data_IF_705404921663
#
_entry.id   IF_705404921663
#
_cell.length_a   1.000
_cell.length_b   1.000
_cell.length_c   1.000
_cell.angle_alpha   90.00
_cell.angle_beta   90.00
_cell.angle_gamma   90.00
#
_symmetry.space_group_name_H-M   'P 1'
#
loop_
_entity.id
_entity.type
_entity.pdbx_description
1 polymer ?
#
# COMPACT_ATOMS: atom_id res chain seq x y z
N UNK A 1 35.82 54.93 19.08
CA UNK A 1 34.15 54.87 18.90
C UNK A 1 33.64 53.60 18.61
N UNK A 2 32.67 53.27 19.52
CA UNK A 2 31.43 52.53 19.66
C UNK A 2 31.08 52.46 18.29
N UNK A 3 30.08 51.49 17.26
CA UNK A 3 28.68 51.32 17.19
C UNK A 3 28.77 49.46 16.53
N UNK A 4 28.04 48.67 17.11
CA UNK A 4 26.99 47.83 16.52
C UNK A 4 26.53 47.22 15.90
N UNK A 5 27.12 45.38 15.87
CA UNK A 5 25.86 44.81 15.62
C UNK A 5 25.30 44.31 14.28
N UNK A 6 25.29 43.51 14.14
CA UNK A 6 24.25 43.03 13.31
C UNK A 6 25.08 41.86 11.85
N UNK A 7 24.57 41.15 11.54
CA UNK A 7 23.59 40.33 11.59
C UNK A 7 24.22 38.54 11.21
N UNK A 8 23.13 37.46 11.51
CA UNK A 8 23.30 36.48 11.43
C UNK A 8 22.68 36.07 10.03
N UNK A 9 23.90 35.71 9.04
CA UNK A 9 23.07 34.89 7.69
C UNK A 9 23.89 33.75 7.67
N UNK A 10 23.01 32.40 8.52
CA UNK A 10 21.77 31.45 7.70
C UNK A 10 22.83 29.97 6.92
N UNK A 11 22.43 29.21 7.98
CA UNK A 11 22.82 28.39 7.45
C UNK A 11 22.05 27.29 6.21
N UNK A 12 22.68 27.10 5.32
CA UNK A 12 21.97 26.64 3.97
C UNK A 12 22.21 25.30 4.08
N UNK A 13 21.07 24.72 4.94
CA UNK A 13 20.78 23.38 4.96
C UNK A 13 19.88 22.77 3.80
N UNK A 14 20.88 22.26 2.50
CA UNK A 14 20.41 21.57 2.06
C UNK A 14 19.53 21.02 2.54
N UNK A 15 17.72 20.87 2.07
CA UNK A 15 17.11 19.93 2.58
C UNK A 15 17.40 19.06 1.20
N UNK A 16 18.32 18.03 1.03
CA UNK A 16 17.59 16.74 0.42
C UNK A 16 16.26 16.43 0.54
N UNK A 17 15.35 17.07 -0.15
CA UNK A 17 14.60 16.39 -0.42
C UNK A 17 14.52 14.84 -0.99
N UNK A 18 14.54 14.05 0.40
CA UNK A 18 14.62 12.33 -0.01
C UNK A 18 13.14 12.14 -0.59
N UNK A 19 12.26 12.25 -1.84
CA UNK A 19 11.05 11.86 -2.00
C UNK A 19 10.63 10.79 -0.66
N UNK A 20 10.70 10.93 0.37
CA UNK A 20 10.04 9.51 1.17
C UNK A 20 8.63 9.39 0.15
N UNK A 21 8.84 7.53 -0.37
CA UNK A 21 8.09 7.38 -1.18
C UNK A 21 7.33 6.49 0.23
N UNK A 22 6.01 7.18 0.44
CA UNK A 22 5.29 6.44 1.71
C UNK A 22 5.14 4.96 1.13
N UNK A 23 6.03 4.14 1.47
CA UNK A 23 5.98 2.77 1.69
C UNK A 23 5.77 3.15 3.66
N UNK A 24 5.13 3.31 3.76
CA UNK A 24 4.51 2.94 5.50
C UNK A 24 3.81 1.60 5.07
N UNK A 25 3.76 0.91 6.11
CA UNK A 25 3.06 -0.76 6.47
C UNK A 25 1.72 -0.53 5.49
N UNK A 26 1.28 -1.16 4.34
CA UNK A 26 0.04 -1.30 3.72
C UNK A 26 -1.38 -1.99 5.13
N UNK A 27 -0.93 -1.37 6.13
CA UNK A 27 -1.93 -2.30 7.59
C UNK A 27 -3.35 -2.08 7.49
N UNK A 28 -3.77 -3.09 6.90
CA UNK A 28 -5.32 -2.97 7.62
C UNK A 28 -5.96 -3.95 7.88
N UNK A 29 -6.88 -3.69 9.11
CA UNK A 29 -7.27 -4.66 9.86
C UNK A 29 -7.64 -5.65 9.11
N UNK A 30 -7.96 -6.93 9.91
CA UNK A 30 -8.82 -7.82 9.13
C UNK A 30 -10.78 -8.10 9.96
N UNK A 31 -11.00 -6.80 9.74
CA UNK A 31 -12.04 -6.31 10.74
C UNK A 31 -13.57 -6.70 9.63
N UNK A 32 -13.02 -7.10 8.31
CA UNK A 32 -14.04 -7.37 7.23
C UNK A 32 -14.70 -6.30 6.45
N UNK A 33 -14.22 -4.71 6.91
CA UNK A 33 -14.59 -3.39 6.19
C UNK A 33 -14.12 -3.46 5.25
N UNK A 34 -14.36 -2.21 4.53
CA UNK A 34 -13.68 -1.67 2.86
C UNK A 34 -12.88 -0.71 3.53
N UNK A 35 -11.17 -0.48 3.17
CA UNK A 35 -10.62 0.33 3.82
C UNK A 35 -10.09 0.40 2.10
N UNK A 36 -9.24 1.83 1.99
CA UNK A 36 -9.08 2.06 1.15
C UNK A 36 -7.58 2.32 1.14
N UNK A 37 -6.29 1.74 0.17
CA UNK A 37 -5.53 2.30 0.14
C UNK A 37 -4.36 3.01 -1.19
N UNK A 38 -3.18 3.72 -1.13
CA UNK A 38 -2.71 4.04 -2.54
C UNK A 38 -1.20 2.99 -2.46
N UNK A 39 -1.19 2.59 -3.94
CA UNK A 39 -0.17 1.66 -3.82
C UNK A 39 0.23 1.91 -5.58
N UNK A 40 1.35 2.41 -5.66
CA UNK A 40 2.57 2.58 -7.06
C UNK A 40 1.27 3.68 -7.72
N UNK A 41 0.58 4.54 -7.09
CA UNK A 41 0.04 5.26 -7.84
C UNK A 41 -1.43 5.52 -8.87
N UNK A 42 -2.09 3.94 -7.79
CA UNK A 42 -3.19 3.25 -7.95
C UNK A 42 -4.25 2.93 -6.75
N UNK A 43 -5.16 3.40 -6.62
CA UNK A 43 -6.08 2.98 -5.37
C UNK A 43 -6.78 1.80 -5.19
N UNK A 44 -6.07 1.44 -3.91
CA UNK A 44 -7.26 -0.01 -4.04
C UNK A 44 -8.15 0.05 -2.93
N UNK A 45 -9.55 -0.72 -3.12
CA UNK A 45 -9.93 -1.17 -1.93
C UNK A 45 -10.00 -2.58 -1.62
N UNK A 46 -9.96 -2.71 0.08
CA UNK A 46 -9.02 -3.98 0.54
C UNK A 46 -10.31 -4.56 1.38
N UNK A 47 -10.79 -5.45 1.71
CA UNK A 47 -11.61 -6.14 2.32
C UNK A 47 -10.53 -7.17 3.40
N UNK A 48 -10.61 -7.33 4.09
CA UNK A 48 -10.08 -8.76 4.84
C UNK A 48 -10.76 -9.06 6.22
N UNK A 49 -11.61 -10.55 5.92
CA UNK A 49 -12.11 -10.61 6.69
C UNK A 49 -11.64 -12.33 7.42
N UNK A 50 -11.30 -12.88 8.57
CA UNK A 50 -10.80 -14.22 8.85
C UNK A 50 -9.38 -14.55 7.63
N UNK A 51 -9.78 -15.65 6.95
CA UNK A 51 -8.70 -16.44 6.25
C UNK A 51 -9.18 -15.65 4.44
N UNK A 52 -9.83 -15.04 4.40
CA UNK A 52 -10.51 -13.80 2.69
C UNK A 52 -9.96 -12.87 2.96
N UNK A 53 -9.38 -12.32 1.92
CA UNK A 53 -9.17 -11.00 1.37
C UNK A 53 -9.91 -11.11 -0.09
N UNK A 54 -10.26 -9.68 0.20
CA UNK A 54 -10.91 -9.17 -1.46
C UNK A 54 -10.18 -7.76 -1.90
N UNK A 55 -9.61 -8.11 -3.19
CA UNK A 55 -8.78 -6.29 -3.27
C UNK A 55 -9.45 -5.90 -4.93
N UNK A 56 -9.95 -4.69 -4.34
CA UNK A 56 -10.68 -3.97 -6.15
C UNK A 56 -9.80 -2.90 -6.21
N UNK A 57 -9.43 -2.67 -7.53
CA UNK A 57 -8.50 -1.79 -8.02
C UNK A 57 -9.49 -0.40 -8.14
N UNK A 58 -9.68 0.67 -7.36
CA UNK A 58 -10.56 1.53 -7.99
C UNK A 58 -9.49 2.38 -9.06
N UNK A 59 -10.27 2.37 -10.13
CA UNK A 59 -10.01 3.09 -11.19
C UNK A 59 -9.70 4.64 -11.30
N UNK A 60 -8.81 5.21 -11.35
CA UNK A 60 -8.81 6.43 -13.01
C UNK A 60 -9.05 6.48 -14.20
N UNK A 61 -10.04 6.70 -14.70
CA UNK A 61 -10.97 6.52 -15.56
C UNK A 61 -9.56 6.18 -16.91
N UNK A 62 -9.32 5.56 -17.69
CA UNK A 62 -9.05 5.18 -18.92
C UNK A 62 -7.41 4.27 -18.53
N UNK A 63 -7.25 3.62 -17.34
CA UNK A 63 -6.50 2.99 -17.49
C UNK A 63 -6.91 1.24 -17.92
N UNK A 64 -6.14 0.18 -18.52
CA UNK A 64 -6.52 -1.37 -19.10
C UNK A 64 -6.25 -2.06 -17.20
N UNK A 65 -7.26 -2.43 -16.71
CA UNK A 65 -7.79 -2.96 -15.48
C UNK A 65 -7.31 -4.33 -15.57
N UNK A 66 -7.20 -5.23 -17.19
CA UNK A 66 -7.41 -6.60 -17.11
C UNK A 66 -5.72 -7.32 -17.94
N UNK A 67 -5.11 -5.77 -17.57
CA UNK A 67 -3.25 -6.96 -18.32
C UNK A 67 -2.91 -7.54 -16.55
N UNK A 68 -2.08 -8.63 -17.23
CA UNK A 68 -1.62 -9.26 -15.95
C UNK A 68 -0.57 -8.53 -15.20
N UNK A 69 -0.31 -7.63 -15.24
CA UNK A 69 0.06 -6.56 -13.84
C UNK A 69 -0.59 -6.08 -13.35
N UNK A 70 -1.57 -5.80 -13.68
CA UNK A 70 -2.45 -5.06 -12.20
C UNK A 70 -3.51 -6.58 -11.34
N UNK A 71 -3.26 -7.65 -12.27
CA UNK A 71 -3.59 -8.90 -11.17
C UNK A 71 -2.38 -8.82 -10.12
N UNK A 72 -1.10 -8.84 -10.79
CA UNK A 72 0.12 -9.45 -10.14
C UNK A 72 -0.05 -7.89 -8.78
N UNK A 73 -0.16 -6.50 -9.57
CA UNK A 73 0.05 -5.50 -7.98
C UNK A 73 -1.18 -6.02 -7.54
N UNK A 74 -2.46 -6.22 -7.55
CA UNK A 74 -3.42 -6.65 -6.65
C UNK A 74 -3.20 -8.43 -5.18
N UNK A 75 -2.06 -8.85 -5.85
CA UNK A 75 -1.53 -9.67 -5.37
C UNK A 75 -0.51 -9.44 -4.15
N UNK A 76 0.13 -8.75 -5.09
CA UNK A 76 1.39 -7.79 -4.30
C UNK A 76 0.66 -7.13 -2.91
N UNK A 77 -0.30 -6.24 -3.13
CA UNK A 77 -1.64 -5.11 -2.37
C UNK A 77 -1.77 -6.43 -1.46
N UNK A 78 -2.26 -7.32 -1.22
CA UNK A 78 -2.92 -8.78 -0.65
C UNK A 78 -1.66 -9.02 0.00
N UNK A 79 -0.72 -9.44 -0.12
CA UNK A 79 0.55 -10.33 0.50
C UNK A 79 1.01 -8.75 1.52
N UNK A 80 1.49 -7.71 1.10
CA UNK A 80 1.80 -6.85 1.67
C UNK A 80 0.60 -6.27 2.84
N UNK A 81 -0.28 -6.31 3.30
CA UNK A 81 -1.71 -5.90 3.82
C UNK A 81 -1.36 -7.03 5.02
N UNK A 82 -1.74 -8.23 4.24
CA UNK A 82 -2.19 -9.48 5.14
C UNK A 82 -0.73 -10.22 5.77
N UNK A 83 0.53 -9.85 5.14
CA UNK A 83 1.74 -10.67 5.03
C UNK A 83 1.86 -12.34 5.33
N UNK A 84 0.56 -12.88 4.42
CA UNK A 84 0.51 -14.13 4.63
C UNK A 84 0.31 -14.35 3.20
N UNK A 85 0.62 -15.68 2.65
CA UNK A 85 0.59 -16.28 1.67
C UNK A 85 -0.75 -16.51 0.98
N UNK A 86 -0.66 -16.11 -0.57
CA UNK A 86 -2.28 -16.40 -1.13
C UNK A 86 -2.76 -17.44 -1.78
N UNK A 87 -3.49 -18.43 -1.57
CA UNK A 87 -4.36 -19.70 -2.17
C UNK A 87 -5.76 -19.28 -2.45
N UNK A 88 -5.89 -20.16 -3.54
CA UNK A 88 -7.52 -19.63 -4.03
C UNK A 88 -7.74 -18.84 -4.75
N UNK A 89 -6.92 -18.57 -5.54
CA UNK A 89 -6.88 -16.70 -6.05
C UNK A 89 -8.06 -16.58 -7.33
N UNK A 90 -9.17 -16.01 -7.13
CA UNK A 90 -10.48 -16.19 -7.89
C UNK A 90 -10.37 -14.68 -8.64
N UNK A 91 -10.62 -14.43 -9.56
CA UNK A 91 -10.20 -12.98 -10.53
C UNK A 91 -11.15 -13.13 -11.26
N UNK A 92 -12.08 -11.69 -10.75
CA UNK A 92 -13.13 -11.23 -11.72
C UNK A 92 -13.06 -9.76 -12.34
N UNK A 93 -12.79 -10.68 -13.92
CA UNK A 93 -12.06 -9.64 -14.44
C UNK A 93 -13.40 -8.45 -15.09
N UNK A 94 -14.74 -8.94 -14.68
CA UNK A 94 -15.89 -7.37 -14.52
C UNK A 94 -16.32 -6.92 -13.41
N UNK A 95 -15.48 -6.96 -13.06
CA UNK A 95 -15.30 -5.95 -11.68
C UNK A 95 -14.23 -5.65 -11.12
N UNK A 96 -13.01 -6.09 -11.53
CA UNK A 96 -11.73 -6.38 -11.49
C UNK A 96 -11.11 -6.24 -10.18
N UNK A 97 -11.35 -7.48 -9.64
CA UNK A 97 -11.60 -7.91 -8.01
C UNK A 97 -11.00 -9.31 -8.28
N UNK A 98 -9.65 -9.31 -6.82
CA UNK A 98 -8.88 -10.23 -6.56
C UNK A 98 -9.72 -10.80 -5.16
N UNK A 99 -9.99 -11.96 -5.13
CA UNK A 99 -10.57 -12.80 -4.07
C UNK A 99 -9.34 -13.79 -3.83
N UNK A 100 -9.26 -14.00 -2.65
CA UNK A 100 -8.35 -14.98 -2.02
C UNK A 100 -8.15 -15.66 -0.77
N UNK A 101 -8.20 -16.60 -0.51
CA UNK A 101 -7.80 -17.60 0.67
C UNK A 101 -6.53 -17.23 1.60
N UNK A 102 -6.15 -16.48 2.90
CA UNK A 102 -5.02 -16.09 3.37
C UNK A 102 -4.07 -18.01 3.87
N UNK A 103 -3.02 -18.00 3.65
CA UNK A 103 -2.21 -19.12 4.69
C UNK A 103 -1.32 -18.02 4.92
N UNK A 104 -1.12 -18.11 6.29
CA UNK A 104 -0.39 -17.32 6.86
C UNK A 104 0.33 -18.71 8.04
N UNK A 105 1.61 -18.60 7.92
CA UNK A 105 2.43 -19.36 8.38
C UNK A 105 2.99 -18.86 9.91
N UNK A 106 2.53 -19.70 10.86
CA UNK A 106 3.16 -19.24 12.39
C UNK A 106 4.31 -18.63 12.45
N UNK A 107 5.20 -18.78 11.59
CA UNK A 107 6.75 -18.05 11.43
C UNK A 107 7.05 -16.77 10.97
N UNK A 108 5.56 -16.06 10.63
CA UNK A 108 5.71 -14.05 9.77
C UNK A 108 5.56 -13.40 10.96
N UNK A 109 4.78 -14.29 12.91
CA UNK A 109 4.30 -13.47 13.18
C UNK A 109 5.74 -12.99 14.74
N UNK A 110 6.69 -13.15 14.54
CA UNK A 110 7.50 -13.17 15.57
C UNK A 110 8.13 -11.25 15.07
N UNK A 111 7.36 -10.40 15.40
CA UNK A 111 7.69 -8.71 16.52
C UNK A 111 8.01 -9.06 17.42
N UNK A 112 9.19 -9.44 17.62
CA UNK A 112 9.94 -9.01 19.11
C UNK A 112 9.70 -7.68 19.48
#
# INVERSE_FOLDING_TARGET
MKIRRYILASIATICLAVPTFANGPLAVLADGKKHKLSYQGDTFKIRWKGDQISVDRMEKFGKNNTSPQVRESMREVARRVTGCALKEEFYTFMTFRLEATLVCSPADQRTD
#
